data_IF_722658986109
#
_entry.id   IF_722658986109
#
_cell.length_a   1.000
_cell.length_b   1.000
_cell.length_c   1.000
_cell.angle_alpha   90.00
_cell.angle_beta   90.00
_cell.angle_gamma   90.00
#
_symmetry.space_group_name_H-M   'P 1'
#
loop_
_entity.id
_entity.type
_entity.pdbx_description
1 polymer ?
#
# COMPACT_ATOMS: atom_id res chain seq x y z
N UNK A 1 10.27 -23.98 13.54
CA UNK A 1 9.04 -22.54 13.00
C UNK A 1 9.48 -22.88 11.39
N UNK A 2 8.62 -23.48 10.28
CA UNK A 2 8.86 -23.06 8.93
C UNK A 2 8.83 -21.96 8.40
N UNK A 3 10.02 -20.92 8.49
CA UNK A 3 10.19 -19.82 7.72
C UNK A 3 9.58 -19.89 6.38
N UNK A 4 8.04 -20.02 5.79
CA UNK A 4 7.85 -20.07 4.57
C UNK A 4 8.25 -18.30 3.61
N UNK A 5 9.22 -18.98 3.07
CA UNK A 5 9.87 -18.45 2.28
C UNK A 5 9.04 -18.57 0.69
N UNK A 6 8.34 -17.31 0.68
CA UNK A 6 7.68 -17.28 -1.01
C UNK A 6 8.25 -16.83 -1.57
N UNK A 7 8.86 -17.40 -2.79
CA UNK A 7 9.98 -17.35 -3.91
C UNK A 7 9.42 -17.34 -5.59
N UNK A 8 9.63 -15.71 -5.83
CA UNK A 8 9.17 -15.06 -7.02
C UNK A 8 9.76 -16.28 -7.63
N UNK A 9 9.38 -16.35 -8.51
CA UNK A 9 9.97 -17.33 -10.01
C UNK A 9 9.31 -16.67 -11.64
N UNK A 10 10.10 -15.89 -11.81
CA UNK A 10 9.70 -15.48 -13.20
C UNK A 10 9.71 -16.27 -14.24
N UNK A 11 8.49 -17.63 -14.32
CA UNK A 11 8.25 -19.13 -15.20
C UNK A 11 8.90 -18.26 -16.85
N UNK A 12 9.79 -18.35 -17.48
CA UNK A 12 9.71 -18.38 -18.56
C UNK A 12 9.46 -20.11 -19.61
N UNK A 13 7.98 -20.23 -19.44
CA UNK A 13 7.33 -20.75 -19.43
C UNK A 13 8.38 -22.14 -19.61
N UNK A 14 8.90 -23.18 -18.60
CA UNK A 14 9.40 -24.54 -18.18
C UNK A 14 8.23 -24.91 -18.99
N UNK A 15 8.51 -25.86 -19.53
CA UNK A 15 8.17 -27.62 -20.05
C UNK A 15 7.33 -28.30 -19.40
N UNK A 16 7.24 -27.99 -17.71
CA UNK A 16 6.54 -28.68 -16.96
C UNK A 16 5.64 -28.24 -16.39
N UNK A 17 5.54 -26.71 -16.42
CA UNK A 17 4.55 -25.89 -16.17
C UNK A 17 3.62 -25.64 -17.36
N UNK A 18 1.90 -26.44 -17.67
CA UNK A 18 1.36 -26.26 -18.55
C UNK A 18 0.25 -24.99 -18.18
N UNK A 19 -0.06 -24.13 -19.29
CA UNK A 19 -1.16 -23.27 -19.09
C UNK A 19 -1.62 -23.51 -20.31
N UNK A 20 -2.21 -24.26 -19.91
CA UNK A 20 -3.53 -25.04 -21.38
C UNK A 20 -4.16 -24.11 -22.33
N UNK A 21 -4.48 -22.59 -21.53
CA UNK A 21 -5.14 -21.66 -22.17
C UNK A 21 -4.39 -20.30 -21.49
N UNK A 22 -4.89 -19.60 -22.42
CA UNK A 22 -4.88 -17.76 -21.70
C UNK A 22 -5.97 -17.25 -22.13
N UNK A 23 -7.02 -16.00 -22.24
CA UNK A 23 -7.96 -15.36 -22.56
C UNK A 23 -7.72 -14.08 -22.37
N UNK A 24 -7.82 -13.32 -23.09
CA UNK A 24 -7.59 -11.73 -23.15
C UNK A 24 -9.14 -11.54 -23.25
N UNK A 25 -8.74 -10.84 -21.65
CA UNK A 25 -10.17 -10.09 -21.16
C UNK A 25 -10.38 -8.81 -21.46
N UNK A 26 -11.21 -8.05 -21.88
CA UNK A 26 -11.81 -6.61 -22.41
C UNK A 26 -11.91 -6.32 -21.22
N UNK A 27 -12.05 -4.73 -20.97
CA UNK A 27 -12.33 -3.93 -19.75
C UNK A 27 -13.73 -3.31 -20.93
N UNK A 28 -15.04 -3.37 -20.85
CA UNK A 28 -16.29 -3.46 -21.36
C UNK A 28 -16.92 -1.95 -20.40
N UNK A 29 -16.37 -1.75 -19.21
CA UNK A 29 -16.17 0.30 -18.57
C UNK A 29 -15.04 1.05 -19.16
N UNK A 30 -14.16 0.48 -18.91
CA UNK A 30 -12.74 1.46 -19.80
C UNK A 30 -12.08 0.94 -21.00
N UNK A 31 -12.59 0.98 -21.63
CA UNK A 31 -12.43 1.08 -23.60
C UNK A 31 -10.98 1.71 -23.53
N UNK A 32 -10.34 2.30 -22.74
CA UNK A 32 -9.29 2.98 -22.70
C UNK A 32 -7.69 2.35 -21.88
N UNK A 33 -8.72 0.99 -20.95
CA UNK A 33 -7.83 0.29 -20.37
C UNK A 33 -7.25 -1.39 -21.26
N UNK A 34 -6.06 -1.42 -21.20
CA UNK A 34 -5.22 -2.61 -22.16
C UNK A 34 -6.17 -3.73 -21.90
N UNK A 35 -6.03 -4.98 -22.19
CA UNK A 35 -6.59 -5.86 -22.46
C UNK A 35 -5.97 -6.83 -21.25
N UNK A 36 -6.49 -7.64 -20.31
CA UNK A 36 -5.71 -8.59 -19.90
C UNK A 36 -5.61 -9.76 -20.25
N UNK A 37 -4.17 -10.23 -20.03
CA UNK A 37 -4.11 -11.87 -20.43
C UNK A 37 -4.23 -12.57 -19.05
N UNK A 38 -4.99 -13.48 -18.81
CA UNK A 38 -5.42 -14.59 -17.82
C UNK A 38 -6.05 -15.68 -18.28
N UNK A 39 -5.32 -17.14 -16.80
CA UNK A 39 -5.89 -18.10 -17.48
C UNK A 39 -6.88 -18.63 -16.44
N UNK A 40 -7.61 -19.11 -16.78
CA UNK A 40 -9.01 -19.88 -16.59
C UNK A 40 -8.25 -21.13 -15.56
N UNK A 41 -7.34 -22.08 -16.34
CA UNK A 41 -6.65 -23.10 -15.22
C UNK A 41 -5.24 -23.40 -15.77
N UNK A 42 -4.76 -23.81 -14.79
CA UNK A 42 -3.24 -23.97 -14.49
C UNK A 42 -3.28 -25.65 -14.35
N UNK A 43 -2.27 -26.37 -14.68
CA UNK A 43 -1.39 -27.34 -14.08
C UNK A 43 0.07 -27.16 -13.58
N UNK A 44 0.29 -27.85 -12.68
CA UNK A 44 1.69 -28.49 -11.80
C UNK A 44 2.17 -29.26 -12.08
N UNK A 45 3.16 -30.21 -11.82
CA UNK A 45 3.84 -31.73 -11.74
C UNK A 45 3.15 -31.66 -10.24
N UNK A 46 2.77 -33.55 -10.11
CA UNK A 46 2.52 -33.84 -8.88
C UNK A 46 3.10 -33.68 -7.88
N UNK A 47 4.63 -34.14 -8.51
CA UNK A 47 5.66 -33.81 -7.17
C UNK A 47 5.63 -32.12 -6.76
N UNK A 48 5.32 -31.45 -7.03
CA UNK A 48 5.08 -30.02 -6.43
C UNK A 48 3.85 -29.91 -5.85
N UNK A 49 3.07 -30.22 -5.85
CA UNK A 49 1.70 -29.36 -5.64
C UNK A 49 1.50 -29.57 -3.57
N UNK A 50 2.58 -30.41 -3.29
CA UNK A 50 2.78 -30.05 -1.47
C UNK A 50 4.14 -28.78 -1.35
N UNK A 51 4.09 -28.38 -2.34
CA UNK A 51 5.45 -27.14 -2.80
C UNK A 51 4.94 -26.00 -2.76
N UNK A 52 3.82 -25.61 -3.72
CA UNK A 52 3.12 -24.77 -4.60
C UNK A 52 1.84 -24.15 -3.35
N UNK A 53 1.68 -23.39 -2.74
CA UNK A 53 0.17 -22.83 -2.74
C UNK A 53 -0.94 -21.91 -3.39
N UNK A 54 0.06 -21.74 -3.99
CA UNK A 54 -0.81 -20.50 -5.36
C UNK A 54 0.10 -20.66 -6.08
N UNK A 55 -0.43 -20.40 -7.65
CA UNK A 55 0.54 -19.42 -8.68
C UNK A 55 -0.19 -17.85 -8.96
N UNK A 56 0.24 -17.10 -8.71
CA UNK A 56 0.09 -15.71 -8.88
C UNK A 56 0.99 -14.81 -10.18
N UNK A 57 0.32 -13.62 -10.71
CA UNK A 57 -0.77 -13.53 -10.86
C UNK A 57 -1.82 -14.58 -11.97
N UNK A 58 -2.71 -15.49 -11.60
CA UNK A 58 -3.04 -16.44 -12.60
C UNK A 58 -4.94 -16.04 -13.47
N UNK A 59 -5.59 -15.20 -12.38
CA UNK A 59 -7.02 -15.27 -11.90
C UNK A 59 -7.47 -13.81 -11.67
N UNK A 60 -6.18 -13.16 -10.91
CA UNK A 60 -6.42 -11.60 -10.40
C UNK A 60 -7.32 -10.68 -11.85
N UNK A 61 -8.29 -9.94 -11.49
CA UNK A 61 -8.91 -8.98 -12.59
C UNK A 61 -8.11 -7.57 -11.91
N UNK A 62 -7.86 -7.60 -10.76
CA UNK A 62 -7.84 -6.72 -10.36
C UNK A 62 -7.08 -5.33 -11.44
N UNK A 63 -7.50 -4.23 -11.18
CA UNK A 63 -6.95 -2.93 -11.80
C UNK A 63 -7.34 -1.96 -10.88
N UNK A 64 -6.21 -0.80 -11.00
CA UNK A 64 -6.50 0.41 -10.19
C UNK A 64 -7.78 1.30 -11.44
N UNK A 65 -8.77 1.87 -10.60
CA UNK A 65 -9.43 2.95 -11.48
C UNK A 65 -8.95 4.03 -11.22
N UNK A 66 -9.61 4.78 -12.24
CA UNK A 66 -8.67 5.98 -12.28
C UNK A 66 -9.63 7.45 -11.70
N UNK A 67 -10.60 6.55 -10.60
CA UNK A 67 -11.43 7.42 -10.01
C UNK A 67 -10.60 9.30 -9.09
N UNK A 68 -10.31 9.93 -9.65
CA UNK A 68 -10.19 11.20 -9.26
C UNK A 68 -10.76 11.54 -8.12
N UNK A 69 -10.01 11.07 -6.60
CA UNK A 69 -11.17 11.67 -5.25
C UNK A 69 -10.90 12.93 -5.61
N UNK A 70 -12.96 12.95 -6.04
CA UNK A 70 -13.05 14.40 -5.82
C UNK A 70 -12.32 15.40 -4.61
N UNK A 71 -11.57 16.30 -5.17
CA UNK A 71 -11.45 17.45 -3.91
C UNK A 71 -12.81 17.81 -3.59
N UNK A 72 -12.99 16.94 -2.26
CA UNK A 72 -14.52 18.05 -1.60
C UNK A 72 -13.58 19.34 -1.89
N UNK A 73 -14.11 20.13 -1.63
CA UNK A 73 -14.03 21.44 -1.96
C UNK A 73 -12.81 22.33 -0.74
N UNK A 74 -11.50 22.62 -0.88
CA UNK A 74 -10.94 22.76 0.32
C UNK A 74 -11.99 23.28 1.23
N UNK A 75 -11.19 22.33 2.39
CA UNK A 75 -12.22 22.68 4.08
C UNK A 75 -11.40 24.00 4.06
N UNK A 76 -12.36 25.24 4.63
CA UNK A 76 -11.32 26.46 5.42
C UNK A 76 -10.07 26.50 6.03
N UNK A 77 -9.71 27.10 5.61
CA UNK A 77 -7.70 26.52 6.02
C UNK A 77 -8.03 27.65 7.86
N UNK A 78 -9.31 28.27 8.08
CA UNK A 78 -9.28 29.33 8.75
C UNK A 78 -9.49 28.54 10.14
N UNK A 79 -10.55 27.67 10.44
CA UNK A 79 -11.30 27.15 11.46
C UNK A 79 -9.78 26.87 12.35
N UNK A 80 -10.43 27.20 13.32
CA UNK A 80 -9.34 26.75 14.77
C UNK A 80 -9.79 25.26 14.71
N UNK A 81 -8.67 24.82 15.44
CA UNK A 81 -8.65 23.60 16.24
C UNK A 81 -9.56 23.50 17.26
N UNK A 82 -10.53 24.26 17.29
CA UNK A 82 -11.70 23.98 18.28
C UNK A 82 -12.75 24.11 17.61
N UNK A 83 -12.96 24.27 16.37
CA UNK A 83 -13.98 23.98 15.44
C UNK A 83 -15.08 22.85 15.34
N UNK A 84 -15.97 22.79 14.58
CA UNK A 84 -16.75 21.79 14.32
C UNK A 84 -16.39 20.33 14.02
N UNK A 85 -15.96 19.42 14.44
CA UNK A 85 -15.50 18.30 13.85
C UNK A 85 -16.54 17.69 12.39
N UNK A 86 -17.63 18.40 12.33
CA UNK A 86 -18.49 17.68 11.20
C UNK A 86 -18.09 18.19 10.45
N UNK A 87 -17.24 19.33 10.61
CA UNK A 87 -16.97 20.21 8.84
C UNK A 87 -15.77 20.50 8.84
N UNK A 88 -14.93 19.69 9.33
CA UNK A 88 -13.34 19.57 9.43
C UNK A 88 -12.97 18.21 9.58
N UNK A 89 -11.62 17.55 8.83
CA UNK A 89 -11.08 16.68 9.34
C UNK A 89 -9.82 16.64 9.80
N UNK A 90 -8.83 17.49 10.54
CA UNK A 90 -7.80 17.48 11.03
C UNK A 90 -7.87 16.81 11.75
N UNK A 91 -6.06 16.58 12.51
CA UNK A 91 -5.81 15.59 13.34
C UNK A 91 -6.36 15.83 14.90
N UNK A 92 -6.97 16.45 15.49
CA UNK A 92 -7.20 16.61 16.92
C UNK A 92 -9.10 16.10 16.28
N UNK A 93 -9.49 16.54 15.10
CA UNK A 93 -11.06 15.95 15.05
C UNK A 93 -11.03 15.21 15.13
N UNK A 94 -10.21 14.16 14.20
CA UNK A 94 -10.21 12.45 14.53
C UNK A 94 -9.56 11.76 16.08
N UNK A 95 -9.02 12.70 16.51
CA UNK A 95 -8.46 12.33 18.45
C UNK A 95 -9.72 12.78 18.83
N UNK A 96 -10.39 13.61 18.84
CA UNK A 96 -11.88 14.14 19.35
C UNK A 96 -12.97 13.08 19.52
N UNK A 97 -13.21 12.95 17.94
CA UNK A 97 -14.45 11.81 17.74
C UNK A 97 -13.85 10.89 18.16
N UNK A 98 -12.83 10.24 18.08
CA UNK A 98 -12.63 8.55 18.31
C UNK A 98 -11.95 8.30 20.06
N UNK A 99 -12.21 9.17 20.61
CA UNK A 99 -11.77 9.71 22.11
C UNK A 99 -10.30 8.98 22.18
N UNK A 100 -9.52 9.44 21.41
CA UNK A 100 -7.87 9.50 21.37
C UNK A 100 -7.18 10.64 22.12
N UNK A 101 -6.96 10.12 23.39
CA UNK A 101 -5.82 11.15 24.34
C UNK A 101 -4.91 10.31 24.82
N UNK A 102 -4.50 9.32 23.92
CA UNK A 102 -3.04 8.37 24.72
C UNK A 102 -1.99 9.53 23.72
N UNK A 103 -0.56 9.18 24.26
CA UNK A 103 0.35 8.64 23.96
C UNK A 103 0.92 7.55 23.63
N UNK A 104 1.29 6.21 22.44
CA UNK A 104 2.01 5.63 22.81
C UNK A 104 3.47 5.47 23.26
N UNK A 105 3.24 4.18 23.71
CA UNK A 105 4.69 3.75 24.99
C UNK A 105 5.77 3.51 24.05
N UNK A 106 5.63 3.02 22.53
CA UNK A 106 6.54 3.00 21.79
C UNK A 106 7.20 1.57 22.22
N UNK A 107 6.29 1.13 21.97
CA UNK A 107 6.41 -0.98 22.03
C UNK A 107 6.01 -0.64 21.02
N UNK A 108 5.37 -0.50 20.06
CA UNK A 108 4.93 -1.12 18.81
C UNK A 108 5.43 -0.60 17.53
N UNK A 109 5.13 -1.15 16.68
CA UNK A 109 5.50 -0.05 15.46
C UNK A 109 4.33 0.16 14.16
N UNK A 110 4.29 0.83 13.04
CA UNK A 110 3.38 0.76 12.18
C UNK A 110 3.95 0.79 10.27
N UNK A 111 3.42 0.06 10.07
CA UNK A 111 3.73 -0.23 8.72
C UNK A 111 2.86 0.60 7.62
N UNK A 112 2.64 1.68 6.90
CA UNK A 112 2.19 1.84 5.69
C UNK A 112 2.36 1.53 4.40
N UNK A 113 1.83 1.09 3.32
CA UNK A 113 1.62 0.44 2.67
C UNK A 113 1.32 1.67 1.44
N UNK A 114 2.75 1.50 0.48
CA UNK A 114 2.29 2.65 -0.56
C UNK A 114 2.24 2.00 -2.08
N UNK A 115 1.58 2.24 -2.61
CA UNK A 115 1.17 1.82 -3.98
C UNK A 115 1.21 2.52 -5.29
N UNK A 116 1.18 2.44 -6.30
CA UNK A 116 0.75 3.24 -7.53
C UNK A 116 1.49 4.35 -7.95
N UNK A 117 2.84 4.39 -7.22
CA UNK A 117 3.73 5.37 -7.63
C UNK A 117 3.33 6.39 -6.88
N UNK A 118 2.73 6.40 -5.33
CA UNK A 118 2.63 7.59 -4.87
C UNK A 118 3.29 7.54 -3.89
N UNK A 119 4.56 8.73 -3.46
CA UNK A 119 5.23 9.04 -2.81
C UNK A 119 5.33 9.82 -1.44
N UNK A 120 6.08 9.83 -0.75
CA UNK A 120 6.38 10.75 1.02
C UNK A 120 7.34 11.47 0.94
N UNK A 121 7.34 13.14 0.92
CA UNK A 121 8.63 13.45 1.09
C UNK A 121 8.44 13.73 3.04
N UNK A 122 9.63 13.84 3.22
CA UNK A 122 9.61 13.62 4.83
C UNK A 122 9.57 14.95 5.36
N UNK A 123 10.13 16.32 4.71
CA UNK A 123 9.95 17.73 5.32
C UNK A 123 8.34 17.82 5.75
N UNK A 124 7.42 17.56 4.37
CA UNK A 124 6.19 17.73 4.60
C UNK A 124 5.47 16.95 5.86
N UNK A 125 5.95 15.83 6.20
CA UNK A 125 5.39 14.82 7.46
C UNK A 125 5.95 15.72 8.72
N UNK A 126 7.42 16.16 8.30
CA UNK A 126 7.87 17.05 9.66
C UNK A 126 6.87 18.45 9.83
N UNK A 127 6.33 18.33 8.65
CA UNK A 127 5.80 20.24 8.91
C UNK A 127 4.47 19.70 9.24
N UNK A 128 3.50 18.22 8.72
CA UNK A 128 2.18 17.84 9.74
C UNK A 128 2.39 17.94 10.91
N UNK A 129 3.38 16.94 11.09
CA UNK A 129 3.65 16.63 12.99
C UNK A 129 3.78 17.94 13.72
N UNK A 130 4.72 19.00 13.25
CA UNK A 130 5.37 20.18 13.61
C UNK A 130 3.86 20.85 14.59
N UNK A 131 2.85 21.10 13.03
CA UNK A 131 1.92 21.99 12.71
C UNK A 131 0.85 20.97 13.80
N UNK A 132 0.70 20.27 13.62
CA UNK A 132 -0.85 19.53 14.36
C UNK A 132 -0.67 18.39 15.79
N UNK A 133 0.84 18.66 15.88
CA UNK A 133 1.24 17.32 17.19
C UNK A 133 2.52 17.84 17.61
N UNK A 134 2.92 18.89 17.82
CA UNK A 134 4.40 19.18 18.09
C UNK A 134 5.15 18.34 19.02
N UNK A 135 3.75 18.03 20.15
CA UNK A 135 5.13 16.98 21.29
C UNK A 135 4.91 15.37 20.47
N UNK A 136 4.82 14.72 19.48
CA UNK A 136 4.89 13.93 19.17
C UNK A 136 6.53 13.39 18.86
N UNK A 137 6.43 11.77 19.26
CA UNK A 137 7.87 11.11 19.28
C UNK A 137 8.03 10.29 18.38
N UNK A 138 7.09 9.95 18.15
CA UNK A 138 7.38 9.08 16.50
C UNK A 138 7.72 9.56 15.51
N UNK A 139 9.04 8.66 14.52
CA UNK A 139 9.77 8.91 13.45
C UNK A 139 8.54 8.04 12.48
N UNK A 140 9.44 8.73 11.32
CA UNK A 140 9.03 8.30 9.68
C UNK A 140 9.93 7.70 9.10
N UNK A 141 10.31 6.75 8.41
CA UNK A 141 10.94 6.53 7.74
C UNK A 141 10.27 5.38 6.40
N UNK A 142 11.17 5.59 5.12
CA UNK A 142 10.65 4.99 4.14
C UNK A 142 11.70 3.24 3.92
N UNK A 143 11.05 2.51 2.87
CA UNK A 143 11.42 1.42 2.89
C UNK A 143 10.69 0.63 1.71
N UNK A 144 12.39 0.81 0.86
CA UNK A 144 11.15 0.34 -0.97
C UNK A 144 11.43 -1.30 -0.37
N UNK A 145 10.33 -1.80 -1.42
CA UNK A 145 9.86 -3.17 -1.51
C UNK A 145 10.24 -3.32 -3.55
N UNK A 146 10.52 -4.56 -3.26
CA UNK A 146 10.92 -5.16 -4.59
C UNK A 146 11.19 -3.78 -5.54
N UNK A 147 10.57 -3.21 -6.61
CA UNK A 147 10.99 -2.39 -7.64
C UNK A 147 10.82 -0.58 -7.12
N UNK A 148 10.31 -0.73 -5.52
CA UNK A 148 10.28 0.39 -5.20
C UNK A 148 11.01 1.31 -5.41
N UNK A 149 10.51 2.44 -5.57
CA UNK A 149 11.83 3.79 -5.30
C UNK A 149 10.23 4.78 -4.24
N UNK A 150 11.42 6.18 -3.89
CA UNK A 150 10.46 7.27 -3.18
C UNK A 150 11.36 8.67 -3.96
N UNK A 151 10.33 9.42 -4.73
CA UNK A 151 10.85 10.63 -5.59
C UNK A 151 9.91 11.71 -4.07
N UNK A 152 10.79 12.01 -3.30
CA UNK A 152 10.41 13.56 -2.47
C UNK A 152 9.96 14.88 -3.53
N UNK A 153 10.53 15.05 -4.57
CA UNK A 153 10.16 15.63 -5.06
C UNK A 153 8.54 15.68 -5.61
N UNK A 154 8.07 14.47 -6.30
CA UNK A 154 6.63 14.62 -6.78
C UNK A 154 5.77 13.87 -5.59
N UNK A 155 5.70 14.16 -4.33
CA UNK A 155 4.88 13.21 -3.19
C UNK A 155 3.32 13.19 -3.42
N UNK A 156 2.83 11.80 -3.46
CA UNK A 156 1.89 11.52 -3.39
C UNK A 156 0.58 12.02 -2.55
N UNK A 157 -0.72 12.54 -3.18
CA UNK A 157 -1.86 12.88 -2.06
C UNK A 157 -2.27 11.58 -0.75
N UNK A 158 -2.24 10.54 -1.44
CA UNK A 158 -2.83 9.80 -0.54
C UNK A 158 -1.56 9.03 0.28
N UNK A 159 -0.29 8.39 0.06
CA UNK A 159 0.49 8.37 0.71
C UNK A 159 0.69 9.36 1.26
N UNK A 160 0.83 10.19 1.33
CA UNK A 160 1.41 11.56 2.66
C UNK A 160 -0.09 11.74 3.24
N UNK A 161 -0.83 11.25 3.15
CA UNK A 161 -2.08 11.51 4.00
C UNK A 161 -2.25 10.17 5.25
N UNK A 162 -2.23 8.78 4.26
CA UNK A 162 -1.65 7.76 5.31
C UNK A 162 -0.37 7.42 6.24
N UNK A 163 0.31 8.21 5.76
CA UNK A 163 1.46 8.86 6.54
C UNK A 163 1.34 9.77 7.90
N UNK A 164 0.87 10.49 7.59
CA UNK A 164 0.27 12.28 8.95
C UNK A 164 -0.60 11.24 8.95
N UNK A 165 -1.60 10.71 8.74
CA UNK A 165 -2.80 10.61 9.63
C UNK A 165 -2.21 8.97 10.79
N UNK A 166 -1.19 8.26 9.81
CA UNK A 166 -0.41 7.34 10.99
C UNK A 166 0.68 7.78 11.86
N UNK A 167 1.31 8.52 12.07
CA UNK A 167 1.79 9.08 12.88
C UNK A 167 1.44 9.99 13.24
N UNK A 168 0.39 10.86 12.99
CA UNK A 168 -0.53 11.44 13.96
C UNK A 168 -1.13 10.57 15.11
N UNK A 169 -2.20 9.62 14.85
CA UNK A 169 -2.89 8.36 15.83
C UNK A 169 -1.80 8.21 16.81
N UNK A 170 -0.75 7.44 15.83
CA UNK A 170 0.23 6.71 16.36
C UNK A 170 1.41 7.09 17.28
N UNK A 171 1.20 8.35 17.53
CA UNK A 171 2.06 8.98 18.53
C UNK A 171 2.83 8.33 19.38
N UNK A 172 3.94 8.31 19.34
CA UNK A 172 5.26 7.57 20.10
C UNK A 172 5.74 6.22 19.46
N UNK A 173 5.09 5.96 18.60
CA UNK A 173 5.66 4.48 17.94
C UNK A 173 6.40 5.16 16.44
N UNK A 174 7.00 4.02 15.77
CA UNK A 174 7.77 4.20 14.44
C UNK A 174 6.62 4.16 13.57
N UNK A 175 6.43 4.75 12.33
CA UNK A 175 6.02 4.09 11.38
C UNK A 175 7.13 4.44 10.31
N UNK A 176 6.89 3.09 9.71
CA UNK A 176 7.83 2.88 8.10
C UNK A 176 6.74 2.97 6.95
N UNK A 177 6.98 3.69 5.67
CA UNK A 177 6.20 4.10 4.37
C UNK A 177 7.17 2.56 3.96
N UNK A 178 6.25 1.62 3.17
CA UNK A 178 6.50 0.66 2.71
C UNK A 178 6.00 0.98 0.95
N UNK A 179 7.63 1.49 0.09
CA UNK A 179 6.94 1.71 -0.85
C UNK A 179 7.20 0.69 -1.90
N UNK A 180 6.06 0.10 -2.39
CA UNK A 180 5.82 -1.00 -3.29
C UNK A 180 5.43 -0.89 -4.37
N UNK A 181 6.28 -1.39 -5.51
CA UNK A 181 6.17 -1.60 -6.80
C UNK A 181 6.47 -2.88 -7.21
N UNK A 182 5.71 -3.24 -8.35
CA UNK A 182 6.13 -4.21 -9.70
C UNK A 182 6.85 -3.77 -10.28
N UNK A 183 6.97 -4.46 -11.94
CA UNK A 183 7.34 -3.83 -12.64
C UNK A 183 7.26 -5.14 -14.26
N UNK A 184 6.23 -6.33 -12.78
CA UNK A 184 6.03 -7.09 -14.20
C UNK A 184 4.44 -6.94 -14.85
N UNK A 185 3.78 -6.42 -14.82
CA UNK A 185 2.86 -6.01 -15.87
C UNK A 185 3.25 -5.19 -16.93
N UNK A 186 2.44 -4.81 -18.11
CA UNK A 186 2.04 -4.26 -19.40
C UNK A 186 1.66 -3.22 -19.13
N UNK A 187 1.11 -2.93 -17.79
CA UNK A 187 0.14 -1.86 -18.00
C UNK A 187 0.36 -1.40 -16.49
N UNK A 188 1.01 -0.40 -15.93
CA UNK A 188 0.92 -0.34 -14.96
C UNK A 188 -0.39 -0.08 -14.01
N UNK A 189 -1.48 -0.20 -14.11
CA UNK A 189 -2.66 0.17 -12.95
C UNK A 189 -3.10 -1.72 -13.17
N UNK A 190 -2.08 -2.58 -13.75
CA UNK A 190 -2.50 -3.90 -13.40
C UNK A 190 -1.15 -4.47 -12.80
N UNK A 191 -0.53 -3.66 -11.97
CA UNK A 191 0.70 -4.03 -10.79
C UNK A 191 0.18 -4.47 -10.04
N UNK A 192 -0.83 -4.09 -9.15
CA UNK A 192 -1.54 -3.65 -7.96
C UNK A 192 -1.82 -5.50 -7.41
N UNK A 193 -2.08 -6.26 -8.24
CA UNK A 193 -2.24 -7.71 -7.27
C UNK A 193 -0.90 -8.44 -7.46
N UNK A 194 0.39 -8.13 -7.91
CA UNK A 194 1.58 -8.24 -7.79
C UNK A 194 2.42 -7.27 -6.51
N UNK A 195 1.66 -6.08 -6.78
CA UNK A 195 2.71 -4.90 -5.39
C UNK A 195 1.78 -6.29 -4.22
N UNK A 196 0.57 -6.25 -4.13
CA UNK A 196 0.06 -6.69 -2.97
C UNK A 196 0.83 -8.00 -2.61
N UNK A 197 1.29 -8.44 -2.97
CA UNK A 197 1.81 -9.87 -3.78
C UNK A 197 3.28 -9.81 -2.89
N UNK A 198 4.12 -8.34 -3.31
CA UNK A 198 5.26 -7.90 -2.88
C UNK A 198 5.32 -7.51 -1.40
N UNK A 199 4.17 -6.74 -0.85
CA UNK A 199 3.96 -6.12 0.12
C UNK A 199 3.81 -7.56 1.20
N UNK A 200 3.37 -8.62 0.80
CA UNK A 200 3.19 -9.73 1.87
C UNK A 200 4.38 -9.86 1.99
N UNK A 201 4.88 -10.35 1.14
CA UNK A 201 6.54 -10.93 0.60
C UNK A 201 7.04 -10.24 1.83
N UNK A 202 7.44 -8.71 2.10
CA UNK A 202 8.19 -7.27 2.69
C UNK A 202 7.86 -8.30 4.09
N UNK A 203 6.49 -7.98 4.43
CA UNK A 203 6.05 -8.27 6.24
C UNK A 203 6.34 -9.54 6.61
N UNK A 204 6.11 -11.22 5.96
CA UNK A 204 6.99 -11.94 6.31
C UNK A 204 8.32 -12.31 6.39
N UNK A 205 9.24 -11.55 5.41
CA UNK A 205 10.68 -11.46 5.27
C UNK A 205 11.27 -11.25 6.93
N UNK A 206 10.06 -9.78 7.50
CA UNK A 206 10.59 -9.09 8.22
C UNK A 206 11.05 -10.03 9.97
N UNK A 207 11.91 -9.46 10.33
CA UNK A 207 12.95 -10.20 11.37
C UNK A 207 11.98 -9.57 12.93
N UNK A 208 11.18 -8.69 12.65
CA UNK A 208 10.46 -7.61 13.35
C UNK A 208 9.54 -6.97 12.83
N UNK A 209 8.47 -7.96 12.61
CA UNK A 209 7.50 -7.68 11.60
C UNK A 209 6.38 -6.47 12.91
N UNK A 210 5.77 -5.46 11.78
CA UNK A 210 5.54 -4.55 12.25
C UNK A 210 4.01 -4.52 13.09
N UNK A 211 3.71 -4.17 14.42
CA UNK A 211 2.87 -4.20 15.36
C UNK A 211 1.27 -4.05 14.46
N UNK A 212 1.28 -2.96 13.27
CA UNK A 212 0.32 -3.00 12.67
C UNK A 212 1.01 -2.83 11.10
N UNK A 213 0.13 -3.35 10.68
CA UNK A 213 0.45 -2.71 8.84
C UNK A 213 -1.12 -2.59 7.79
N UNK A 214 -0.69 -0.90 7.59
CA UNK A 214 -2.06 -0.41 6.93
C UNK A 214 -1.82 -0.16 5.44
N UNK A 215 -3.25 -0.77 4.80
CA UNK A 215 -3.06 -0.61 3.29
C UNK A 215 -3.97 0.86 2.93
N UNK A 216 -4.18 1.60 1.68
CA UNK A 216 -5.00 2.29 1.53
C UNK A 216 -4.62 2.43 -0.49
N UNK A 217 -5.58 1.92 -1.10
CA UNK A 217 -5.13 1.69 -3.06
C UNK A 217 -6.73 2.17 -3.50
N UNK A 218 -6.70 2.79 -4.78
CA UNK A 218 -7.68 2.81 -5.64
C UNK A 218 -7.85 1.59 -6.47
N UNK A 219 -8.59 1.10 -6.18
CA UNK A 219 -8.64 -0.84 -6.99
C UNK A 219 -9.97 -0.42 -7.64
#
# INVERSE_FOLDING_TARGET
>A
MLTGCMSMLTLLLLRSFSIPSTSVYENNEDTTARPLVRTGQYSVPKGLHGYIDTVQPTTSFMRRQNTDATQVNAIDNTASATGDCLKHSNLDCVRKQYNIDYTAAGIGSIAVAGFEYQWINLTDVRGYVKTWDPANKGTVSVKLVADGTNYESTPGAESSMDVDLAVGIGNGNPVTFLSVLSSGASDPKDDFADELLHFGQALNAETSPPSVATMSSRI
#
